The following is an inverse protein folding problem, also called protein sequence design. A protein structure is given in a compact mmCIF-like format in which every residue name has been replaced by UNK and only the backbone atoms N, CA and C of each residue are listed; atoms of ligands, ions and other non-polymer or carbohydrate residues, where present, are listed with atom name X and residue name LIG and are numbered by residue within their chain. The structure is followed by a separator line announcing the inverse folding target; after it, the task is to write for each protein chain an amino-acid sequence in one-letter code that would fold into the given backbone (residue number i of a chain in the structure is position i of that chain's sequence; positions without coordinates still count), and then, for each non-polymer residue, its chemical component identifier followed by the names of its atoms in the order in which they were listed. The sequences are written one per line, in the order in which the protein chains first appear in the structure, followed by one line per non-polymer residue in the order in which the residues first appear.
data_IF_023001103904
#
_entry.id   IF_023001103904
#
_cell.length_a   1.000
_cell.length_b   1.000
_cell.length_c   1.000
_cell.angle_alpha   90.00
_cell.angle_beta   90.00
_cell.angle_gamma   90.00
#
_symmetry.space_group_name_H-M   'P 1'
#
loop_
_entity.id
_entity.type
_entity.pdbx_description
1 polymer ?
#
# COMPACT_ATOMS: atom_id res chain seq x y z
N UNK A 1 -30.62 22.56 -8.34
CA UNK A 1 -30.73 20.96 -6.73
C UNK A 1 -29.44 21.01 -6.29
N UNK A 2 -28.40 21.46 -6.60
CA UNK A 2 -26.78 21.28 -6.18
C UNK A 2 -26.92 21.95 -5.24
N UNK A 3 -27.08 23.42 -5.29
CA UNK A 3 -26.30 24.18 -4.35
C UNK A 3 -27.36 24.00 -2.91
N UNK A 4 -28.50 23.39 -2.93
CA UNK A 4 -29.19 22.71 -1.76
C UNK A 4 -28.63 21.39 -0.80
N UNK A 5 -27.94 20.49 -1.57
CA UNK A 5 -27.66 19.40 -1.30
C UNK A 5 -26.33 19.17 -0.98
N UNK A 6 -25.30 20.10 -2.40
CA UNK A 6 -24.31 19.71 -1.82
C UNK A 6 -23.39 20.56 -0.26
N UNK A 7 -22.39 19.70 0.25
CA UNK A 7 -22.44 20.25 1.23
C UNK A 7 -23.38 19.85 2.44
N UNK A 8 -24.34 19.08 2.37
CA UNK A 8 -25.57 18.80 2.97
C UNK A 8 -24.89 17.59 3.83
N UNK A 9 -25.63 17.13 5.46
CA UNK A 9 -25.71 16.04 6.43
C UNK A 9 -27.09 15.10 6.07
N UNK A 10 -26.49 14.13 5.84
CA UNK A 10 -27.84 12.72 5.44
C UNK A 10 -27.74 11.86 6.25
N UNK A 11 -28.90 11.17 6.19
CA UNK A 11 -29.43 9.79 6.75
C UNK A 11 -29.75 9.52 5.74
N UNK A 12 -29.43 8.25 5.45
CA UNK A 12 -30.11 7.35 4.46
C UNK A 12 -31.20 6.53 4.85
N UNK A 13 -32.16 6.26 4.04
CA UNK A 13 -33.48 5.62 4.41
C UNK A 13 -33.63 4.28 3.88
N UNK A 14 -32.70 4.28 2.91
CA UNK A 14 -32.47 2.96 2.50
C UNK A 14 -31.36 2.16 2.65
N UNK A 15 -30.90 0.90 2.71
CA UNK A 15 -30.04 0.26 2.04
C UNK A 15 -29.01 0.44 1.26
N UNK A 16 -27.21 0.50 2.08
CA UNK A 16 -26.35 1.18 0.61
C UNK A 16 -25.14 -0.13 0.45
N UNK A 17 -24.89 -0.06 -0.45
CA UNK A 17 -23.47 -0.82 -0.60
C UNK A 17 -22.24 -0.48 -1.09
N UNK A 18 -21.19 -0.47 -0.49
CA UNK A 18 -19.79 -0.05 -1.09
C UNK A 18 -18.94 -0.86 -0.81
N UNK A 19 -17.77 -0.77 -2.04
CA UNK A 19 -16.56 -1.70 -2.04
C UNK A 19 -15.50 -1.21 -1.04
N UNK A 20 -15.61 0.42 -0.51
CA UNK A 20 -14.69 0.67 -0.09
C UNK A 20 -13.06 0.84 -0.57
N UNK A 21 -13.13 0.77 -1.79
CA UNK A 21 -11.52 0.56 -2.29
C UNK A 21 -11.55 2.54 -3.00
N UNK A 22 -11.79 3.08 -2.64
CA UNK A 22 -11.81 4.70 -2.99
C UNK A 22 -12.37 5.12 -4.22
N UNK A 23 -13.10 4.48 -4.86
CA UNK A 23 -13.89 4.61 -6.05
C UNK A 23 -15.25 4.80 -5.06
N UNK A 24 -16.66 5.16 -5.96
CA UNK A 24 -18.18 5.13 -5.76
C UNK A 24 -18.53 3.95 -5.96
N UNK A 25 -19.06 3.47 -5.08
CA UNK A 25 -20.03 2.08 -5.75
C UNK A 25 -21.64 2.38 -6.26
N UNK A 26 -22.14 2.20 -7.42
CA UNK A 26 -23.48 2.47 -7.94
C UNK A 26 -24.79 1.74 -6.87
N UNK A 27 -25.45 2.49 -6.11
CA UNK A 27 -26.62 2.02 -5.42
C UNK A 27 -28.07 2.75 -6.06
N UNK A 28 -28.31 2.05 -7.21
CA UNK A 28 -29.46 2.45 -8.15
C UNK A 28 -30.67 2.03 -6.82
N UNK A 29 -31.02 2.98 -6.77
CA UNK A 29 -32.68 3.55 -5.92
C UNK A 29 -33.88 3.87 -7.21
N UNK A 30 -34.94 2.93 -7.02
CA UNK A 30 -36.30 3.05 -7.24
C UNK A 30 -37.00 2.59 -5.92
N UNK A 31 -37.48 4.06 -5.70
CA UNK A 31 -38.79 3.91 -4.71
C UNK A 31 -37.50 3.56 -3.37
N UNK A 32 -38.05 2.58 -2.48
CA UNK A 32 -37.30 1.91 -1.62
C UNK A 32 -36.43 0.87 -1.59
N UNK A 33 -36.36 0.43 -2.82
CA UNK A 33 -35.92 -0.68 -3.56
C UNK A 33 -34.43 -0.50 -4.05
N UNK A 34 -33.23 -1.13 -3.58
CA UNK A 34 -31.71 -0.62 -3.83
C UNK A 34 -31.28 -1.65 -4.82
N UNK A 35 -30.61 -1.78 -5.56
CA UNK A 35 -29.81 -2.70 -6.60
C UNK A 35 -28.44 -2.28 -6.60
N UNK A 36 -27.71 -3.04 -6.13
CA UNK A 36 -26.01 -2.84 -5.91
C UNK A 36 -24.88 -4.06 -5.80
N UNK A 37 -23.66 -3.95 -6.13
CA UNK A 37 -23.02 -5.18 -6.04
C UNK A 37 -21.91 -4.99 -4.71
N UNK A 38 -21.95 -3.76 -4.30
CA UNK A 38 -20.64 -3.60 -3.27
C UNK A 38 -20.86 -4.73 -2.38
N UNK A 39 -19.30 -4.78 -1.74
CA UNK A 39 -19.21 -5.82 -0.73
C UNK A 39 -19.48 -5.72 0.86
N UNK A 40 -19.51 -4.24 0.87
CA UNK A 40 -19.98 -3.50 2.63
C UNK A 40 -21.17 -3.11 2.42
N UNK A 41 -22.47 -3.31 3.52
CA UNK A 41 -23.75 -3.35 3.51
C UNK A 41 -24.01 -2.51 4.55
N UNK A 42 -24.61 -1.54 4.36
CA UNK A 42 -25.27 0.19 5.24
C UNK A 42 -26.58 -0.48 5.23
N UNK A 43 -26.44 0.07 6.43
CA UNK A 43 -28.29 0.22 6.92
C UNK A 43 -28.79 0.90 6.79
N UNK A 44 -30.04 1.15 6.83
CA UNK A 44 -30.76 2.63 6.57
C UNK A 44 -30.05 3.19 8.20
N UNK A 45 -30.37 4.36 8.08
CA UNK A 45 -30.23 5.32 8.80
C UNK A 45 -28.69 5.62 8.69
N UNK A 46 -28.09 5.87 8.07
CA UNK A 46 -26.36 5.94 7.47
C UNK A 46 -25.92 7.10 7.74
N UNK A 47 -25.28 7.84 8.62
CA UNK A 47 -24.85 8.87 8.84
C UNK A 47 -23.80 9.46 7.53
N UNK A 48 -23.69 10.39 6.37
CA UNK A 48 -23.20 10.69 5.56
C UNK A 48 -23.17 11.91 4.84
N UNK A 49 -21.85 12.55 4.42
CA UNK A 49 -22.00 14.03 3.59
C UNK A 49 -22.05 13.81 2.22
N UNK A 50 -23.02 14.75 1.81
CA UNK A 50 -23.19 15.23 0.34
C UNK A 50 -21.84 15.85 -0.44
N UNK A 51 -20.76 15.09 -0.76
CA UNK A 51 -19.62 15.79 -1.32
C UNK A 51 -19.94 16.61 -2.96
N UNK A 52 -21.19 15.77 -3.77
CA UNK A 52 -21.46 16.20 -5.05
C UNK A 52 -23.27 15.84 -5.22
N UNK A 53 -23.33 16.26 -6.05
CA UNK A 53 -24.82 15.91 -7.17
C UNK A 53 -24.62 15.95 -8.12
N UNK A 54 -24.57 15.18 -9.17
CA UNK A 54 -24.83 15.12 -10.24
C UNK A 54 -26.04 14.87 -10.81
N UNK A 55 -26.67 16.06 -11.57
CA UNK A 55 -27.91 15.88 -12.38
C UNK A 55 -28.19 15.45 -13.63
N UNK A 56 -29.10 13.88 -14.13
CA UNK A 56 -29.12 13.37 -15.20
C UNK A 56 -30.99 13.62 -15.47
N UNK A 57 -30.96 13.28 -16.94
CA UNK A 57 -32.13 13.42 -17.88
C UNK A 57 -32.99 12.83 -16.93
N UNK A 58 -33.32 11.56 -16.60
CA UNK A 58 -33.72 10.91 -15.34
C UNK A 58 -33.23 10.09 -14.32
N UNK A 59 -32.13 10.63 -12.91
CA UNK A 59 -31.88 10.50 -12.25
C UNK A 59 -31.45 11.41 -11.84
N UNK A 60 -30.79 11.91 -10.22
CA UNK A 60 -29.77 12.34 -9.85
C UNK A 60 -29.33 11.35 -8.70
N UNK A 61 -27.68 11.70 -9.22
CA UNK A 61 -26.65 11.09 -8.39
C UNK A 61 -26.12 11.52 -7.44
N UNK A 62 -25.91 10.80 -6.09
CA UNK A 62 -25.83 11.37 -5.04
C UNK A 62 -24.52 10.82 -4.04
N UNK A 63 -23.45 11.85 -4.55
CA UNK A 63 -22.28 11.40 -4.25
C UNK A 63 -21.96 11.67 -2.78
N UNK A 64 -21.43 10.78 -2.29
CA UNK A 64 -21.14 11.31 -0.20
C UNK A 64 -20.38 10.41 0.01
N UNK A 65 -19.35 10.64 1.31
CA UNK A 65 -18.77 9.80 1.96
C UNK A 65 -19.01 9.70 3.56
N UNK A 66 -18.89 8.74 3.75
CA UNK A 66 -19.24 8.03 4.53
C UNK A 66 -18.62 8.83 6.17
N UNK A 67 -18.62 9.47 7.41
CA UNK A 67 -17.63 10.24 8.46
C UNK A 67 -17.38 8.80 9.13
N UNK A 68 -17.61 7.82 9.29
CA UNK A 68 -17.42 6.78 10.55
C UNK A 68 -16.54 5.54 9.31
N UNK A 69 -15.45 5.34 9.36
CA UNK A 69 -15.04 4.41 9.07
C UNK A 69 -15.07 2.77 8.83
N UNK A 70 -14.64 2.23 8.26
CA UNK A 70 -14.87 0.61 8.57
C UNK A 70 -13.76 -0.10 8.63
N UNK A 71 -13.44 -1.27 9.84
CA UNK A 71 -12.09 -1.26 10.23
C UNK A 71 -12.07 -2.84 9.61
N UNK A 72 -11.30 -3.00 8.97
CA UNK A 72 -11.23 -4.44 8.04
C UNK A 72 -9.60 -4.96 8.35
N UNK A 73 -9.94 -6.35 8.58
CA UNK A 73 -8.67 -7.40 8.71
C UNK A 73 -7.61 -8.00 7.79
N UNK A 74 -6.58 -7.42 8.29
CA UNK A 74 -5.65 -8.24 6.85
C UNK A 74 -4.73 -8.91 7.61
N UNK A 75 -3.61 -10.18 7.19
CA UNK A 75 -3.38 -10.76 7.41
C UNK A 75 -1.64 -10.29 6.76
N UNK A 76 -0.80 -10.25 7.56
CA UNK A 76 0.95 -10.31 7.63
C UNK A 76 1.56 -11.46 8.81
N UNK A 77 2.63 -11.80 7.94
CA UNK A 77 2.87 -13.40 8.55
C UNK A 77 2.21 -13.59 9.98
N UNK A 78 1.75 -13.74 10.78
CA UNK A 78 1.10 -14.64 12.16
C UNK A 78 0.00 -13.70 12.63
N UNK A 79 0.46 -12.15 11.81
CA UNK A 79 -0.37 -11.48 12.93
C UNK A 79 -1.48 -10.91 11.79
N UNK A 80 -2.83 -10.87 12.80
CA UNK A 80 -3.83 -10.23 11.58
C UNK A 80 -4.18 -8.56 12.39
N UNK A 81 -3.83 -7.47 11.02
CA UNK A 81 -3.97 -5.90 11.95
C UNK A 81 -5.01 -5.95 10.84
N UNK A 82 -5.59 -4.55 11.11
CA UNK A 82 -6.54 -3.73 10.94
C UNK A 82 -6.29 -2.28 10.40
N UNK A 83 -6.78 -2.22 9.21
CA UNK A 83 -6.94 -0.42 8.39
C UNK A 83 -8.34 0.18 8.69
N UNK A 84 -8.93 1.03 8.76
CA UNK A 84 -9.36 1.99 8.79
C UNK A 84 -9.59 2.30 7.50
N UNK A 85 -11.04 2.07 6.79
CA UNK A 85 -10.86 2.34 5.02
C UNK A 85 -12.19 3.08 5.11
N UNK A 86 -12.34 4.34 4.38
CA UNK A 86 -13.29 5.12 4.23
C UNK A 86 -14.41 4.85 3.06
N UNK A 87 -15.33 4.39 3.16
CA UNK A 87 -16.21 3.91 2.37
C UNK A 87 -17.19 5.31 1.48
N UNK A 88 -16.53 5.82 0.26
CA UNK A 88 -17.37 6.38 -0.53
C UNK A 88 -18.92 5.56 -0.92
N UNK A 89 -19.86 6.41 -0.75
CA UNK A 89 -21.52 6.00 -1.48
C UNK A 89 -22.03 6.82 -2.62
N UNK A 90 -22.51 6.30 -3.59
CA UNK A 90 -23.34 6.70 -4.64
C UNK A 90 -24.91 6.43 -4.72
N UNK A 91 -25.71 7.38 -4.55
CA UNK A 91 -27.15 7.23 -4.55
C UNK A 91 -27.77 7.61 -5.99
N UNK A 92 -27.70 6.54 -7.05
CA UNK A 92 -28.74 6.43 -7.97
C UNK A 92 -29.90 6.68 -8.15
N UNK A 93 -30.57 7.67 -7.77
CA UNK A 93 -32.15 7.98 -7.60
C UNK A 93 -32.60 8.14 -8.99
N UNK A 94 -33.60 7.48 -9.29
CA UNK A 94 -34.12 7.52 -9.87
C UNK A 94 -35.47 8.46 -9.68
N UNK A 95 -35.42 9.69 -10.98
CA UNK A 95 -35.99 10.73 -10.79
C UNK A 95 -36.88 11.04 -12.30
N UNK A 96 -38.46 11.37 -12.18
CA UNK A 96 -39.23 11.57 -13.09
C UNK A 96 -38.69 12.35 -14.14
N UNK A 97 -38.56 12.18 -15.76
CA UNK A 97 -37.99 13.32 -16.43
C UNK A 97 -38.57 14.47 -16.91
N UNK A 98 -40.21 14.84 -16.36
CA UNK A 98 -40.61 16.00 -16.53
C UNK A 98 -40.21 16.53 -15.56
N UNK A 99 -40.17 16.26 -14.53
CA UNK A 99 -39.08 17.02 -13.10
C UNK A 99 -37.96 17.37 -13.47
N UNK A 100 -37.11 16.83 -14.15
CA UNK A 100 -35.76 17.35 -14.50
C UNK A 100 -35.73 18.16 -16.09
N UNK A 101 -36.95 18.01 -16.73
CA UNK A 101 -36.44 18.93 -18.06
C UNK A 101 -37.35 20.06 -17.33
N UNK A 102 -38.31 19.90 -16.66
CA UNK A 102 -38.98 21.48 -16.19
C UNK A 102 -38.43 22.60 -15.16
N UNK A 103 -36.82 21.73 -14.93
CA UNK A 103 -36.06 22.01 -13.50
C UNK A 103 -37.05 22.55 -12.34
N UNK A 104 -37.83 21.25 -12.01
CA UNK A 104 -38.78 21.38 -11.09
C UNK A 104 -37.94 20.55 -9.66
N UNK A 105 -37.31 21.82 -9.41
CA UNK A 105 -36.14 21.51 -7.75
C UNK A 105 -36.99 21.29 -6.84
N UNK A 106 -38.20 21.34 -6.43
CA UNK A 106 -38.69 21.29 -5.71
C UNK A 106 -39.21 19.51 -5.60
N UNK A 107 -39.92 19.28 -7.09
CA UNK A 107 -40.29 17.62 -7.40
C UNK A 107 -38.83 16.98 -7.02
N UNK A 108 -37.79 17.12 -7.53
CA UNK A 108 -36.59 16.87 -7.75
C UNK A 108 -36.31 16.58 -5.78
N UNK A 109 -36.39 17.77 -4.83
CA UNK A 109 -35.74 17.41 -3.34
C UNK A 109 -36.68 16.37 -2.88
N UNK A 110 -38.28 16.69 -3.31
CA UNK A 110 -39.39 15.71 -2.45
C UNK A 110 -39.14 14.44 -3.32
N UNK A 111 -38.64 13.77 -4.18
CA UNK A 111 -37.55 12.47 -4.31
C UNK A 111 -36.91 12.12 -3.93
N UNK A 112 -35.11 12.92 -3.76
CA UNK A 112 -34.30 12.93 -3.16
C UNK A 112 -34.79 12.21 -1.66
N UNK A 113 -35.54 13.37 -1.13
CA UNK A 113 -36.26 12.79 0.48
C UNK A 113 -36.94 11.78 0.12
N UNK A 114 -37.16 10.77 -0.33
CA UNK A 114 -37.79 9.63 0.04
C UNK A 114 -36.31 8.58 0.30
N UNK A 115 -35.15 8.76 -0.63
CA UNK A 115 -33.78 7.93 -0.36
C UNK A 115 -33.09 8.85 0.99
N UNK A 116 -32.98 9.85 1.36
CA UNK A 116 -32.30 10.40 2.53
C UNK A 116 -33.42 11.17 2.83
N UNK A 117 -32.90 11.50 4.38
CA UNK A 117 -33.43 12.62 5.31
C UNK A 117 -31.72 13.99 5.41
N UNK A 118 -32.49 14.68 4.95
CA UNK A 118 -31.08 16.34 4.85
C UNK A 118 -31.42 17.19 6.41
N UNK A 119 -29.93 17.18 6.75
CA UNK A 119 -29.82 18.00 7.49
C UNK A 119 -28.90 19.50 7.24
N UNK A 120 -28.67 20.15 8.74
CA UNK A 120 -27.82 21.13 8.30
C UNK A 120 -26.41 20.98 8.68
N UNK A 121 -26.62 20.23 9.74
CA UNK A 121 -25.06 20.24 10.16
C UNK A 121 -25.32 18.31 11.13
N UNK A 122 -23.69 18.43 11.03
CA UNK A 122 -23.66 16.55 11.72
C UNK A 122 -24.31 16.13 13.22
N UNK A 123 -24.10 17.06 14.00
CA UNK A 123 -25.20 16.90 15.02
C UNK A 123 -26.66 17.05 15.36
N UNK A 124 -26.93 17.99 14.57
CA UNK A 124 -28.19 17.33 13.56
C UNK A 124 -29.01 16.08 13.49
N UNK A 125 -27.92 15.55 12.65
CA UNK A 125 -28.30 14.29 12.16
C UNK A 125 -27.85 13.26 13.12
N UNK A 126 -27.31 13.56 13.66
CA UNK A 126 -26.76 12.61 15.05
C UNK A 126 -27.41 12.42 16.48
N UNK A 127 -28.77 13.84 16.02
CA UNK A 127 -29.68 13.50 17.34
C UNK A 127 -30.47 12.91 16.82
N UNK A 128 -31.08 12.79 15.35
CA UNK A 128 -32.27 12.73 14.98
C UNK A 128 -32.50 10.70 15.40
N UNK A 129 -33.78 10.70 15.51
CA UNK A 129 -33.91 9.23 15.53
C UNK A 129 -33.90 8.24 14.59
N UNK A 130 -33.37 8.82 13.69
CA UNK A 130 -33.51 7.37 12.46
C UNK A 130 -32.26 7.39 12.17
N UNK A 131 -31.02 8.44 12.78
CA UNK A 131 -29.72 7.77 12.85
C UNK A 131 -29.72 5.95 13.69
N UNK A 132 -28.64 5.37 12.83
CA UNK A 132 -28.87 3.83 13.51
C UNK A 132 -27.52 4.28 14.33
N UNK A 133 -26.94 4.83 14.95
CA UNK A 133 -25.73 5.15 15.87
C UNK A 133 -24.13 4.68 15.37
N UNK A 134 -24.33 4.24 14.16
CA UNK A 134 -22.91 3.32 13.70
C UNK A 134 -22.10 4.47 14.17
N UNK A 135 -20.75 3.21 14.63
CA UNK A 135 -19.45 3.75 14.79
C UNK A 135 -18.40 2.76 14.67
N UNK A 136 -17.61 3.16 14.00
CA UNK A 136 -16.56 2.16 13.56
C UNK A 136 -16.43 0.87 14.92
N UNK A 137 -16.37 -0.35 14.35
CA UNK A 137 -15.86 -1.39 15.34
C UNK A 137 -14.35 -1.10 16.07
N UNK A 138 -14.81 -1.59 17.43
CA UNK A 138 -13.59 -1.26 18.10
C UNK A 138 -12.22 -2.19 17.63
N UNK A 139 -11.01 -1.35 18.12
CA UNK A 139 -10.14 -2.73 17.78
C UNK A 139 -10.11 -4.18 18.75
N UNK A 140 -9.48 -4.82 18.15
CA UNK A 140 -9.47 -6.10 19.47
C UNK A 140 -8.50 -5.44 20.75
N UNK A 141 -9.09 -6.10 21.88
CA UNK A 141 -8.48 -5.67 23.35
C UNK A 141 -7.02 -5.62 23.42
N UNK A 142 -6.12 -6.64 22.86
CA UNK A 142 -5.20 -6.45 22.64
C UNK A 142 -4.05 -6.09 21.47
N UNK A 143 -4.86 -5.14 20.71
CA UNK A 143 -4.26 -5.07 19.29
C UNK A 143 -3.03 -3.78 19.66
N UNK A 144 -2.75 -3.33 20.85
CA UNK A 144 -1.44 -2.62 20.60
C UNK A 144 -0.53 -3.25 21.41
N UNK A 145 -0.72 -4.45 21.44
CA UNK A 145 0.43 -6.12 21.63
C UNK A 145 0.89 -6.19 20.69
N UNK A 146 -0.15 -6.28 20.09
CA UNK A 146 -0.40 -7.26 18.65
C UNK A 146 0.44 -6.60 17.59
N UNK A 147 0.57 -4.77 17.72
CA UNK A 147 1.48 -3.93 16.81
C UNK A 147 2.81 -4.16 17.11
N UNK A 148 3.37 -3.93 18.80
CA UNK A 148 4.59 -3.67 19.04
C UNK A 148 5.48 -5.46 18.79
N UNK A 149 4.24 -6.52 19.19
CA UNK A 149 4.97 -7.58 18.65
C UNK A 149 5.38 -8.18 16.90
N UNK A 150 3.94 -7.38 16.50
CA UNK A 150 4.25 -7.24 14.90
C UNK A 150 5.37 -6.00 14.48
N UNK A 151 5.70 -5.20 15.04
CA UNK A 151 6.94 -4.59 14.63
C UNK A 151 8.30 -4.91 14.97
N UNK A 152 8.14 -6.32 15.75
CA UNK A 152 9.46 -6.68 16.11
C UNK A 152 9.94 -7.65 15.48
N UNK A 153 8.49 -8.25 15.15
CA UNK A 153 8.80 -9.33 13.97
C UNK A 153 9.14 -9.22 12.75
N UNK A 154 8.81 -8.15 12.00
CA UNK A 154 9.42 -7.60 10.66
C UNK A 154 10.27 -7.13 11.34
N UNK A 155 11.00 -6.39 12.27
CA UNK A 155 12.94 -6.30 12.34
C UNK A 155 13.54 -7.35 12.16
N UNK A 156 13.12 -8.60 13.17
CA UNK A 156 13.66 -9.66 13.09
C UNK A 156 13.67 -10.16 11.50
N UNK A 157 12.18 -9.88 10.83
CA UNK A 157 12.45 -10.92 9.16
C UNK A 157 13.84 -9.72 8.45
N UNK A 158 13.61 -8.44 8.65
CA UNK A 158 14.65 -7.48 7.73
C UNK A 158 15.99 -7.87 8.43
N UNK A 159 16.31 -7.94 9.37
CA UNK A 159 17.64 -8.69 10.24
C UNK A 159 18.00 -9.68 9.73
N UNK A 160 17.21 -10.84 9.55
CA UNK A 160 17.62 -11.96 9.21
C UNK A 160 18.19 -12.06 7.85
N UNK A 161 17.34 -11.00 7.05
CA UNK A 161 17.74 -10.95 5.56
C UNK A 161 18.62 -10.20 5.07
N UNK A 162 19.20 -9.21 6.26
CA UNK A 162 20.29 -8.82 6.08
C UNK A 162 21.42 -9.82 6.11
N UNK A 163 21.28 -10.42 7.35
CA UNK A 163 22.25 -11.30 7.66
C UNK A 163 22.15 -12.36 6.63
N UNK A 164 21.55 -13.11 5.67
CA UNK A 164 21.53 -14.12 5.20
C UNK A 164 22.33 -13.26 4.11
N UNK A 165 21.93 -12.12 3.18
CA UNK A 165 22.78 -11.10 2.86
C UNK A 165 24.41 -11.11 3.09
N UNK A 166 24.51 -10.76 3.83
CA UNK A 166 26.46 -10.43 4.79
C UNK A 166 26.90 -11.93 4.15
N UNK A 167 26.03 -13.09 4.76
CA UNK A 167 26.90 -14.62 5.01
C UNK A 167 27.01 -14.87 3.29
N UNK A 168 26.18 -14.89 2.34
CA UNK A 168 26.26 -15.10 0.75
C UNK A 168 27.25 -13.80 0.39
N UNK A 169 27.19 -13.20 0.48
CA UNK A 169 28.29 -12.56 0.43
C UNK A 169 30.33 -12.51 0.38
N UNK A 170 30.22 -12.70 2.19
CA UNK A 170 31.15 -13.47 2.52
C UNK A 170 31.21 -14.79 1.81
N UNK A 171 30.94 -15.97 1.33
CA UNK A 171 30.91 -17.19 0.84
C UNK A 171 31.64 -16.62 -0.67
N UNK A 172 30.53 -15.45 -1.82
CA UNK A 172 30.93 -15.47 -2.91
C UNK A 172 32.45 -14.26 -2.75
N UNK A 173 33.03 -13.45 -1.96
CA UNK A 173 34.11 -13.27 -1.25
C UNK A 173 34.94 -13.85 -1.42
N UNK A 174 34.93 -15.17 -0.56
CA UNK A 174 35.81 -16.29 -0.60
C UNK A 174 35.92 -16.53 -1.56
N UNK A 175 35.10 -17.12 -2.68
CA UNK A 175 35.26 -18.18 -3.82
C UNK A 175 35.99 -17.00 -4.73
N UNK A 176 36.17 -15.71 -4.51
CA UNK A 176 36.11 -14.58 -5.50
C UNK A 176 38.32 -15.29 -5.20
N UNK A 177 38.67 -15.22 -4.27
CA UNK A 177 39.85 -15.35 -3.84
C UNK A 177 40.28 -16.45 -3.81
N UNK A 178 39.48 -17.70 -4.46
CA UNK A 178 40.35 -18.89 -4.63
C UNK A 178 40.22 -18.98 -5.80
N UNK A 179 39.50 -17.84 -7.34
CA UNK A 179 39.75 -18.09 -8.78
C UNK A 179 40.50 -16.74 -9.20
N UNK A 180 41.04 -16.42 -8.34
CA UNK A 180 42.46 -14.99 -8.69
C UNK A 180 43.69 -15.63 -8.81
N UNK A 181 43.82 -15.47 -10.25
CA UNK A 181 44.70 -16.07 -11.26
C UNK A 181 45.76 -14.93 -11.14
N UNK A 182 47.41 -15.70 -12.04
CA UNK A 182 48.80 -14.27 -12.34
C UNK A 182 48.11 -14.27 -13.35
N UNK A 183 47.28 -14.49 -14.05
CA UNK A 183 47.26 -14.30 -16.02
C UNK A 183 46.77 -12.86 -15.90
N UNK A 184 47.65 -12.06 -16.93
CA UNK A 184 47.99 -10.78 -16.92
C UNK A 184 47.18 -9.85 -17.73
N UNK A 185 45.75 -10.88 -18.41
CA UNK A 185 44.80 -10.31 -19.06
C UNK A 185 43.42 -10.19 -18.16
N UNK A 186 43.37 -11.05 -17.49
CA UNK A 186 42.57 -11.75 -15.88
C UNK A 186 42.92 -10.68 -15.44
N UNK A 187 44.11 -10.27 -14.83
CA UNK A 187 44.12 -8.98 -13.70
C UNK A 187 44.23 -7.56 -14.45
N UNK A 188 43.96 -7.44 -15.28
CA UNK A 188 43.98 -5.75 -16.15
C UNK A 188 42.32 -5.86 -16.24
N UNK A 189 41.38 -7.09 -16.42
CA UNK A 189 40.14 -7.18 -16.45
C UNK A 189 39.52 -6.46 -14.90
N UNK A 190 40.29 -7.45 -13.96
CA UNK A 190 40.00 -7.35 -12.61
C UNK A 190 40.16 -6.07 -11.76
N UNK A 191 41.36 -5.57 -12.34
CA UNK A 191 41.77 -4.12 -11.57
C UNK A 191 40.75 -3.29 -12.54
N UNK A 192 40.00 -3.22 -13.94
CA UNK A 192 38.95 -2.39 -14.32
C UNK A 192 37.88 -2.61 -14.21
N UNK A 193 37.31 -3.55 -13.47
CA UNK A 193 36.07 -3.91 -12.75
C UNK A 193 36.37 -3.28 -11.51
N UNK A 194 37.33 -3.02 -10.89
CA UNK A 194 37.32 -2.81 -9.66
C UNK A 194 36.96 -1.27 -9.57
N UNK A 195 37.74 -0.29 -10.65
CA UNK A 195 37.31 0.85 -10.58
C UNK A 195 36.04 1.45 -11.67
N UNK A 196 35.88 0.32 -12.06
CA UNK A 196 33.65 0.64 -12.51
C UNK A 196 33.11 0.65 -11.12
N UNK A 197 33.35 -0.62 -10.23
CA UNK A 197 32.43 -0.53 -9.23
C UNK A 197 33.01 0.27 -8.10
N UNK A 198 34.00 1.32 -8.33
CA UNK A 198 34.05 2.37 -7.19
C UNK A 198 33.12 3.36 -7.36
N UNK A 199 32.78 3.51 -8.34
CA UNK A 199 31.76 4.66 -9.56
C UNK A 199 30.12 4.31 -9.28
N UNK A 200 29.83 3.29 -8.62
CA UNK A 200 28.89 2.70 -8.69
C UNK A 200 28.26 3.03 -7.20
N UNK A 201 27.29 3.82 -7.34
CA UNK A 201 26.37 4.34 -5.97
C UNK A 201 25.79 3.34 -5.16
N UNK A 202 26.13 3.26 -4.16
CA UNK A 202 25.50 2.09 -2.83
C UNK A 202 25.16 3.04 -1.48
N UNK A 203 24.25 4.16 -1.79
CA UNK A 203 24.33 5.12 -0.64
C UNK A 203 23.45 4.53 0.35
N UNK A 204 22.67 3.41 0.08
CA UNK A 204 21.64 2.96 0.93
C UNK A 204 21.46 1.72 1.46
N UNK A 205 20.89 1.48 2.33
CA UNK A 205 20.62 -0.53 2.58
C UNK A 205 19.59 -1.06 1.37
N UNK A 206 18.89 -0.34 1.11
CA UNK A 206 18.03 -0.87 -0.32
C UNK A 206 18.46 -0.99 -1.62
N UNK A 207 19.48 -0.44 -1.70
CA UNK A 207 20.49 0.07 -3.30
C UNK A 207 21.46 -1.18 -2.89
N UNK A 208 21.68 -1.87 -1.49
CA UNK A 208 22.99 -2.96 -2.26
C UNK A 208 22.20 -3.85 -1.83
N UNK A 209 20.55 -3.98 -0.80
CA UNK A 209 19.58 -5.78 -1.05
C UNK A 209 19.68 -6.17 -1.99
N UNK A 210 19.05 -4.83 -2.97
CA UNK A 210 18.07 -5.06 -4.15
C UNK A 210 18.91 -5.55 -5.25
N UNK A 211 20.05 -5.35 -5.45
CA UNK A 211 21.83 -5.89 -6.58
C UNK A 211 21.57 -7.53 -6.47
N UNK A 212 21.92 -8.15 -7.52
CA UNK A 212 22.19 -8.84 -7.83
C UNK A 212 23.87 -9.17 -8.13
N UNK A 213 24.89 -10.17 -7.53
CA UNK A 213 26.14 -10.40 -7.83
C UNK A 213 26.12 -10.69 -9.62
N UNK A 214 25.23 -10.78 -10.21
CA UNK A 214 25.12 -11.33 -11.69
C UNK A 214 25.02 -9.98 -12.32
N UNK A 215 24.37 -9.17 -11.66
CA UNK A 215 23.89 -7.91 -12.70
C UNK A 215 24.65 -6.28 -11.56
N UNK A 216 26.17 -6.57 -11.37
CA UNK A 216 26.46 -5.68 -10.69
C UNK A 216 26.93 -3.93 -11.21
N UNK A 217 27.03 -4.10 -12.31
CA UNK A 217 27.00 -2.99 -12.87
C UNK A 217 27.27 -2.63 -14.34
N UNK A 218 27.75 -1.65 -15.16
CA UNK A 218 28.39 -1.56 -16.39
C UNK A 218 28.79 -2.90 -17.34
N UNK A 219 28.26 -2.82 -18.32
CA UNK A 219 28.44 -3.89 -19.30
C UNK A 219 30.23 -3.93 -19.30
N UNK A 220 31.08 -4.76 -19.76
CA UNK A 220 32.36 -4.69 -19.83
C UNK A 220 33.06 -3.87 -21.37
N UNK A 221 33.24 -2.61 -21.06
CA UNK A 221 33.85 -1.70 -22.48
C UNK A 221 35.36 -2.37 -22.77
N UNK A 222 35.91 -2.97 -23.83
CA UNK A 222 36.30 -3.64 -23.87
C UNK A 222 37.79 -2.08 -23.84
N UNK A 223 38.63 -2.62 -23.41
CA UNK A 223 40.03 -1.15 -23.17
C UNK A 223 41.02 -1.11 -24.31
N UNK A 224 40.70 -2.72 -25.16
CA UNK A 224 41.54 -3.00 -26.51
C UNK A 224 40.81 -3.51 -27.54
N UNK A 225 41.55 -3.49 -28.84
CA UNK A 225 41.07 -3.68 -30.10
C UNK A 225 41.51 -4.99 -30.04
N UNK A 226 40.56 -6.20 -29.67
CA UNK A 226 41.02 -7.58 -30.60
C UNK A 226 42.25 -7.98 -30.21
N UNK A 227 42.44 -8.14 -28.75
CA UNK A 227 43.40 -10.03 -28.52
C UNK A 227 42.52 -10.89 -28.77
N UNK A 228 43.02 -11.88 -29.07
CA UNK A 228 41.97 -13.27 -29.74
C UNK A 228 40.77 -13.50 -28.59
N UNK A 229 39.87 -14.81 -28.97
CA UNK A 229 38.94 -14.71 -27.99
C UNK A 229 39.09 -15.36 -26.62
N UNK A 230 40.03 -15.71 -26.28
CA UNK A 230 40.35 -15.97 -25.53
C UNK A 230 40.94 -15.11 -24.16
N UNK A 231 41.94 -14.15 -24.64
CA UNK A 231 42.12 -13.17 -24.10
C UNK A 231 41.50 -12.42 -23.31
N UNK A 232 39.95 -11.79 -24.48
CA UNK A 232 39.02 -10.93 -24.35
C UNK A 232 38.01 -12.14 -22.90
N UNK A 233 37.94 -13.62 -23.28
CA UNK A 233 37.23 -14.22 -22.08
C UNK A 233 37.38 -14.06 -21.08
N UNK A 234 38.98 -14.16 -20.75
CA UNK A 234 40.28 -13.89 -19.17
C UNK A 234 39.68 -12.61 -18.62
N UNK A 235 40.26 -11.60 -19.58
CA UNK A 235 39.51 -9.99 -18.94
C UNK A 235 38.14 -9.86 -18.80
N UNK A 236 37.25 -10.67 -19.53
CA UNK A 236 35.39 -10.32 -19.00
C UNK A 236 35.60 -11.22 -17.57
N UNK A 237 36.17 -12.39 -17.11
CA UNK A 237 35.68 -12.57 -16.03
C UNK A 237 36.54 -12.10 -15.15
N UNK A 238 37.94 -11.68 -15.48
CA UNK A 238 38.78 -10.68 -14.98
C UNK A 238 37.86 -9.85 -13.91
N UNK A 239 36.85 -8.81 -15.16
CA UNK A 239 36.19 -7.45 -14.78
C UNK A 239 35.01 -8.25 -14.05
N UNK A 240 34.35 -9.17 -14.23
CA UNK A 240 33.23 -9.50 -13.15
C UNK A 240 33.53 -9.81 -11.50
N UNK A 241 34.88 -10.36 -11.51
CA UNK A 241 35.73 -10.82 -10.60
C UNK A 241 35.79 -9.45 -9.47
N UNK A 242 36.48 -8.63 -10.48
CA UNK A 242 36.50 -7.39 -9.61
C UNK A 242 35.70 -6.54 -9.43
N UNK A 243 34.06 -6.56 -9.91
CA UNK A 243 33.29 -5.81 -9.44
C UNK A 243 32.48 -6.37 -8.23
N UNK A 244 32.21 -8.11 -8.88
CA UNK A 244 32.18 -8.29 -7.26
C UNK A 244 32.75 -8.34 -6.21
N UNK A 245 33.73 -8.45 -6.05
CA UNK A 245 34.63 -8.01 -4.86
C UNK A 245 34.72 -6.60 -4.36
N UNK A 246 34.66 -5.83 -5.10
CA UNK A 246 34.28 -4.22 -4.13
C UNK A 246 32.86 -4.55 -3.95
N UNK A 247 31.97 -4.88 -4.71
CA UNK A 247 30.92 -4.97 -3.93
C UNK A 247 30.40 -6.04 -3.08
N UNK A 248 31.03 -6.96 -2.45
CA UNK A 248 31.02 -7.60 -1.78
C UNK A 248 31.92 -6.78 -0.15
N UNK A 249 32.96 -6.32 -0.36
CA UNK A 249 33.31 -5.58 0.49
C UNK A 249 32.55 -4.02 0.87
N UNK A 250 32.00 -3.71 -0.11
CA UNK A 250 30.83 -2.60 0.15
C UNK A 250 30.04 -3.04 1.22
N UNK A 251 29.33 -4.05 0.71
CA UNK A 251 27.90 -4.94 1.14
C UNK A 251 28.12 -5.16 2.74
N UNK A 252 29.42 -6.04 3.10
CA UNK A 252 29.90 -6.27 4.13
C UNK A 252 30.24 -5.04 5.15
N UNK A 253 30.70 -3.56 4.70
CA UNK A 253 31.50 -3.10 5.74
C UNK A 253 29.71 -2.09 6.16
N UNK A 254 28.82 -1.92 4.89
CA UNK A 254 27.72 -1.03 5.28
C UNK A 254 26.75 -1.79 6.00
N UNK A 255 26.42 -2.92 5.29
CA UNK A 255 24.86 -3.53 5.94
C UNK A 255 24.86 -3.93 7.22
N UNK A 256 25.93 -3.97 7.98
CA UNK A 256 25.80 -4.20 9.52
C UNK A 256 24.86 -3.29 10.27
N UNK A 257 25.39 -1.74 9.60
CA UNK A 257 25.06 -0.51 9.63
C UNK A 257 23.16 -0.38 9.27
N UNK A 258 22.60 -1.21 9.03
CA UNK A 258 21.72 -1.53 8.06
C UNK A 258 20.27 -2.05 8.80
N UNK A 259 20.61 -2.72 10.14
CA UNK A 259 20.26 -3.50 11.04
C UNK A 259 19.15 -3.10 12.03
N UNK A 260 17.73 -3.02 11.80
CA UNK A 260 16.87 -2.45 12.41
C UNK A 260 16.73 -2.71 13.86
N UNK A 261 16.94 -1.73 14.73
CA UNK A 261 15.95 -1.88 16.14
C UNK A 261 14.89 -2.77 16.33
N UNK A 262 14.75 -3.89 17.01
CA UNK A 262 13.01 -4.39 17.49
C UNK A 262 12.85 -3.34 18.34
N UNK A 263 11.75 -2.93 18.60
CA UNK A 263 11.26 -2.50 19.72
C UNK A 263 11.48 -3.91 20.32
N UNK A 264 11.88 -3.43 22.03
CA UNK A 264 11.34 -4.54 22.94
C UNK A 264 10.46 -4.98 22.82
N UNK A 265 9.90 -6.11 22.48
CA UNK A 265 8.95 -7.00 22.65
C UNK A 265 8.27 -7.00 24.30
N UNK A 266 7.56 -6.16 24.58
CA UNK A 266 6.82 -6.09 26.16
C UNK A 266 6.71 -7.62 26.62
N UNK A 267 8.38 -8.39 27.34
CA UNK A 267 8.26 -9.25 27.72
C UNK A 267 7.00 -9.82 28.24
N UNK A 268 5.88 -9.96 27.79
CA UNK A 268 4.82 -10.28 28.62
C UNK A 268 5.20 -11.83 28.83
N UNK A 269 5.59 -11.57 30.12
CA UNK A 269 5.49 -13.46 31.04
C UNK A 269 4.74 -13.98 30.36
N UNK A 270 5.26 -14.64 29.67
CA UNK A 270 4.85 -16.04 29.25
C UNK A 270 5.38 -17.21 30.47
N UNK A 271 5.13 -17.29 31.52
CA UNK A 271 5.36 -18.47 32.29
C UNK A 271 4.67 -19.14 31.84
N UNK A 272 5.76 -20.26 31.44
CA UNK A 272 5.09 -21.52 31.08
C UNK A 272 3.92 -21.79 32.54
N UNK A 273 2.92 -22.54 32.01
CA UNK A 273 1.92 -23.64 32.78
C UNK A 273 2.81 -24.70 33.07
N UNK A 274 3.27 -24.38 34.58
CA UNK A 274 3.58 -25.95 35.22
C UNK A 274 2.20 -26.93 35.49
#
# INVERSE_FOLDING_TARGET
VESRWRGAWVLTKVAAQSDCSGLHTDNLVSGTLVSSKGRYQFRPGELAHVDKVDVHRSRVDLIMSLPEPILVGYQDGPFKLYNEIRCPLELDVEVPRDLVSNDDTNGIDSVLRQAVDRFSSQEEAQAAKSWNGRRRDPYPANYQQTLAEHQAWKAQQANAAIQARLDRTAEEASRLTDRLTSDQDYLAGFASGVEAMKRVELADCGSIMSRDFANLGPTPQPARPAANGEAQQRWGRGYQDGLKLVFALESMRRLPGCFIQAPEAQASQRRPLN
#
